data_IF_670809953918
#
_entry.id   IF_670809953918
#
_cell.length_a   1.000
_cell.length_b   1.000
_cell.length_c   1.000
_cell.angle_alpha   90.00
_cell.angle_beta   90.00
_cell.angle_gamma   90.00
#
_symmetry.space_group_name_H-M   'P 1'
#
loop_
_entity.id
_entity.type
_entity.pdbx_description
1 polymer ?
#
# COMPACT_ATOMS: atom_id res chain seq x y z
N UNK A 1 -27.86 15.80 -29.89
CA UNK A 1 -27.29 15.39 -28.70
C UNK A 1 -26.59 14.08 -29.10
N UNK A 2 -25.05 14.30 -29.25
CA UNK A 2 -24.40 13.37 -29.62
C UNK A 2 -24.30 12.47 -28.38
N UNK A 3 -25.19 10.91 -28.66
CA UNK A 3 -24.93 9.57 -27.90
C UNK A 3 -23.20 9.55 -27.80
N UNK A 4 -22.65 9.67 -26.61
CA UNK A 4 -21.65 9.42 -26.37
C UNK A 4 -21.11 8.03 -26.34
N UNK A 5 -21.16 7.25 -27.72
CA UNK A 5 -20.41 6.01 -27.42
C UNK A 5 -19.38 5.61 -26.95
N UNK A 6 -19.46 5.12 -25.49
CA UNK A 6 -18.44 4.72 -25.04
C UNK A 6 -17.41 3.60 -25.99
N UNK A 7 -16.25 3.01 -25.32
CA UNK A 7 -16.02 1.82 -26.01
C UNK A 7 -16.27 0.86 -25.84
N UNK A 8 -16.77 -0.48 -26.21
CA UNK A 8 -17.07 -1.10 -25.58
C UNK A 8 -16.07 -2.18 -25.24
N UNK A 9 -14.37 -1.73 -25.87
CA UNK A 9 -13.46 -2.30 -24.49
C UNK A 9 -13.24 -1.91 -23.30
N UNK A 10 -13.78 -0.65 -23.10
CA UNK A 10 -13.45 0.24 -21.84
C UNK A 10 -14.93 -0.05 -20.85
N UNK A 11 -16.02 -0.56 -21.36
CA UNK A 11 -17.30 -0.75 -20.61
C UNK A 11 -17.29 -2.11 -20.31
N UNK A 12 -16.86 -3.21 -21.15
CA UNK A 12 -16.11 -4.72 -20.58
C UNK A 12 -15.16 -4.22 -19.62
N UNK A 13 -13.84 -3.61 -19.56
CA UNK A 13 -12.73 -3.67 -18.74
C UNK A 13 -13.55 -2.88 -17.02
N UNK A 14 -14.29 -1.79 -16.95
CA UNK A 14 -14.87 -1.41 -16.02
C UNK A 14 -15.87 -2.07 -15.14
N UNK A 15 -16.95 -3.63 -16.11
CA UNK A 15 -17.87 -4.31 -15.57
C UNK A 15 -16.70 -5.34 -14.98
N UNK A 16 -15.39 -5.92 -15.55
CA UNK A 16 -14.54 -6.87 -15.07
C UNK A 16 -14.14 -6.27 -13.83
N UNK A 17 -13.83 -4.97 -13.64
CA UNK A 17 -13.19 -4.42 -12.47
C UNK A 17 -14.42 -4.24 -11.44
N UNK A 18 -15.58 -4.16 -11.85
CA UNK A 18 -16.90 -3.63 -10.81
C UNK A 18 -17.29 -4.94 -9.99
N UNK A 19 -16.95 -6.14 -11.13
CA UNK A 19 -17.02 -7.62 -10.67
C UNK A 19 -15.96 -8.22 -9.92
N UNK A 20 -14.64 -7.94 -10.01
CA UNK A 20 -13.53 -7.88 -9.27
C UNK A 20 -13.44 -8.45 -7.71
N UNK A 21 -12.64 -9.26 -7.22
CA UNK A 21 -12.60 -9.51 -5.62
C UNK A 21 -11.63 -8.02 -5.28
N UNK A 22 -12.03 -7.54 -3.90
CA UNK A 22 -11.16 -6.88 -3.07
C UNK A 22 -9.95 -6.52 -2.84
N UNK A 23 -9.12 -7.49 -3.30
CA UNK A 23 -8.09 -7.60 -3.60
C UNK A 23 -7.62 -7.21 -4.91
N UNK A 24 -8.46 -7.63 -6.13
CA UNK A 24 -7.97 -7.06 -7.51
C UNK A 24 -8.17 -5.45 -7.79
N UNK A 25 -9.33 -5.00 -6.32
CA UNK A 25 -9.53 -3.63 -6.57
C UNK A 25 -8.29 -2.65 -5.75
N UNK A 26 -7.67 -3.32 -4.99
CA UNK A 26 -6.54 -2.66 -4.19
C UNK A 26 -5.14 -3.03 -5.04
N UNK A 27 -5.13 -3.99 -5.75
CA UNK A 27 -3.91 -3.98 -6.31
C UNK A 27 -3.76 -3.02 -7.41
N UNK A 28 -5.35 -2.70 -8.04
CA UNK A 28 -5.61 -1.87 -9.61
C UNK A 28 -5.16 -0.71 -8.92
N UNK A 29 -5.74 -0.19 -7.67
CA UNK A 29 -5.64 1.08 -7.11
C UNK A 29 -3.95 1.52 -6.93
N UNK A 30 -3.27 0.63 -6.08
CA UNK A 30 -2.02 0.95 -5.81
C UNK A 30 -1.37 0.99 -7.55
N UNK A 31 -1.56 0.31 -8.23
CA UNK A 31 -0.78 -0.05 -9.50
C UNK A 31 -1.22 1.35 -10.45
N UNK A 32 -2.69 1.88 -10.02
CA UNK A 32 -2.49 3.18 -10.71
C UNK A 32 -2.43 4.39 -10.63
N UNK A 33 -2.35 4.55 -9.17
CA UNK A 33 -1.34 5.44 -8.48
C UNK A 33 0.33 5.56 -8.74
N UNK A 34 0.85 4.13 -8.67
CA UNK A 34 2.03 4.16 -9.24
C UNK A 34 2.51 4.18 -10.77
N UNK A 35 1.67 4.19 -11.84
CA UNK A 35 2.03 4.68 -12.75
C UNK A 35 1.10 6.06 -13.03
N UNK A 36 0.39 6.69 -12.77
CA UNK A 36 0.34 8.24 -12.61
C UNK A 36 0.87 9.05 -12.71
N UNK A 37 1.84 8.40 -11.07
CA UNK A 37 2.69 9.27 -10.17
C UNK A 37 4.13 9.00 -11.39
N UNK A 38 4.22 8.55 -11.76
CA UNK A 38 5.85 8.00 -12.35
C UNK A 38 5.25 8.66 -13.98
N UNK A 39 4.33 8.95 -14.50
CA UNK A 39 4.12 9.04 -15.93
C UNK A 39 3.89 10.83 -15.55
N UNK A 40 3.64 11.12 -14.80
CA UNK A 40 3.44 12.76 -14.26
C UNK A 40 5.22 13.42 -13.87
N UNK A 41 5.82 12.69 -13.23
CA UNK A 41 7.26 12.71 -13.25
C UNK A 41 8.14 12.68 -14.10
N UNK A 42 7.69 11.49 -15.59
CA UNK A 42 8.31 12.00 -16.77
C UNK A 42 8.14 12.79 -17.62
N UNK A 43 6.92 12.98 -17.42
CA UNK A 43 6.53 14.64 -18.39
C UNK A 43 6.91 15.76 -17.99
N UNK A 44 6.92 15.73 -16.56
CA UNK A 44 7.54 17.25 -16.12
C UNK A 44 8.97 17.28 -16.27
N UNK A 45 9.76 16.01 -16.31
CA UNK A 45 11.27 15.91 -16.53
C UNK A 45 11.55 16.25 -18.19
N UNK A 46 10.62 15.85 -19.03
CA UNK A 46 10.65 16.41 -20.10
C UNK A 46 10.46 17.73 -21.11
N UNK A 47 9.84 18.24 -19.59
CA UNK A 47 9.34 19.76 -19.98
C UNK A 47 10.40 20.73 -19.45
N UNK A 48 12.00 19.86 -18.70
CA UNK A 48 12.68 20.55 -18.47
C UNK A 48 13.26 21.30 -17.09
N UNK A 49 11.72 21.07 -16.38
CA UNK A 49 11.30 21.46 -15.16
C UNK A 49 12.02 20.23 -13.89
N UNK A 50 13.05 20.14 -14.15
CA UNK A 50 14.03 19.14 -13.55
C UNK A 50 14.43 19.44 -12.02
N UNK A 51 13.84 19.52 -11.20
CA UNK A 51 13.91 20.26 -9.94
C UNK A 51 13.48 19.62 -9.15
N UNK A 52 14.28 19.33 -7.56
CA UNK A 52 14.52 18.28 -6.81
C UNK A 52 12.86 18.45 -6.19
N UNK A 53 12.00 19.55 -6.18
CA UNK A 53 10.79 19.46 -6.10
C UNK A 53 9.98 19.06 -6.28
N UNK A 54 10.31 18.55 -8.01
CA UNK A 54 9.54 17.82 -8.66
C UNK A 54 9.83 15.85 -8.62
N UNK A 55 10.69 15.42 -8.22
CA UNK A 55 10.91 14.38 -7.40
C UNK A 55 9.87 14.07 -6.70
N UNK A 56 9.37 15.38 -5.83
CA UNK A 56 8.85 15.64 -4.61
C UNK A 56 7.45 15.03 -4.85
N UNK A 57 6.58 14.64 -5.98
CA UNK A 57 5.30 14.13 -5.97
C UNK A 57 5.05 13.05 -5.14
N UNK A 58 6.16 12.10 -5.33
CA UNK A 58 5.70 11.08 -4.27
C UNK A 58 5.74 11.72 -2.89
N UNK A 59 6.67 12.38 -1.98
CA UNK A 59 6.80 13.57 -0.68
C UNK A 59 5.88 13.46 -0.94
N UNK A 60 4.71 14.60 -1.82
CA UNK A 60 3.49 15.06 -1.78
C UNK A 60 2.68 13.73 -1.09
N UNK A 61 2.36 12.96 -1.70
CA UNK A 61 1.68 12.11 -1.45
C UNK A 61 1.90 11.11 -0.10
N UNK A 62 3.41 11.02 0.10
CA UNK A 62 3.83 10.21 0.97
C UNK A 62 3.73 10.90 2.65
N UNK A 63 3.30 9.98 3.51
CA UNK A 63 3.44 10.46 4.68
C UNK A 63 4.50 11.01 5.33
N UNK A 64 3.84 11.75 5.89
CA UNK A 64 5.08 12.88 6.80
C UNK A 64 4.99 13.18 8.21
N UNK A 65 6.15 12.93 9.21
CA UNK A 65 5.85 13.16 10.40
C UNK A 65 6.14 14.65 11.49
N UNK A 66 6.24 15.90 10.42
CA UNK A 66 6.48 16.73 10.49
C UNK A 66 4.89 16.88 10.69
N UNK A 67 4.13 17.83 12.20
CA UNK A 67 3.10 18.62 12.66
C UNK A 67 2.97 19.77 11.80
N UNK A 68 3.26 20.35 11.16
CA UNK A 68 3.31 21.49 10.25
C UNK A 68 2.95 20.80 8.97
N UNK A 69 3.46 20.20 8.34
CA UNK A 69 3.86 19.79 6.84
C UNK A 69 1.87 19.00 7.28
N UNK A 70 1.79 18.00 8.15
CA UNK A 70 0.84 17.22 8.23
C UNK A 70 -0.27 17.84 7.78
N UNK A 71 -0.52 19.22 9.07
CA UNK A 71 -1.60 19.91 8.58
C UNK A 71 -2.04 20.90 7.38
N UNK A 72 -0.81 21.12 6.89
CA UNK A 72 -1.00 21.08 5.24
C UNK A 72 -1.72 20.31 4.12
N UNK A 73 -0.77 19.01 4.66
CA UNK A 73 -1.19 17.84 3.82
C UNK A 73 -1.87 17.10 4.14
N UNK A 74 -3.30 17.15 4.71
CA UNK A 74 -3.64 15.83 5.99
C UNK A 74 -4.03 14.88 5.21
N UNK A 75 -4.33 14.58 3.73
CA UNK A 75 -4.47 13.24 3.13
C UNK A 75 -3.38 12.60 2.97
N UNK A 76 -2.07 12.77 3.05
CA UNK A 76 -1.10 11.88 3.13
C UNK A 76 -0.98 10.91 4.39
N UNK A 77 -2.33 11.33 5.35
CA UNK A 77 -2.43 10.07 6.65
C UNK A 77 -3.38 8.78 5.80
N UNK A 78 -3.74 9.00 4.28
CA UNK A 78 -4.25 7.83 3.47
C UNK A 78 -3.56 7.83 2.37
N UNK A 79 -3.09 8.83 1.64
CA UNK A 79 -2.83 8.16 0.49
C UNK A 79 -0.74 7.63 0.36
N UNK A 80 -0.52 7.96 1.46
CA UNK A 80 0.83 6.91 1.81
C UNK A 80 1.01 5.23 1.49
N UNK A 81 -0.52 4.96 1.64
CA UNK A 81 -0.88 3.36 1.67
C UNK A 81 -0.56 3.24 0.45
N UNK A 82 -1.33 4.16 -0.45
CA UNK A 82 -0.62 3.30 -1.96
C UNK A 82 0.19 4.40 -2.79
N UNK A 83 1.14 4.60 -2.33
CA UNK A 83 2.06 5.42 -3.03
C UNK A 83 3.20 4.61 -2.64
N UNK A 84 4.21 4.27 -4.01
CA UNK A 84 5.22 3.39 -3.71
C UNK A 84 6.53 4.34 -4.68
N UNK A 85 7.42 4.27 -4.13
CA UNK A 85 8.76 5.31 -4.61
C UNK A 85 9.29 4.15 -6.29
N UNK A 86 9.39 2.84 -6.10
CA UNK A 86 9.88 1.98 -6.90
C UNK A 86 9.50 0.73 -7.69
N UNK A 87 9.72 0.40 -8.59
CA UNK A 87 8.53 -0.93 -8.86
C UNK A 87 8.97 -1.89 -7.96
N UNK A 88 10.23 -2.65 -7.69
CA UNK A 88 10.56 -3.43 -6.44
C UNK A 88 9.41 -3.20 -5.16
N UNK A 89 9.26 -2.04 -4.92
CA UNK A 89 8.75 -1.97 -3.65
C UNK A 89 7.35 -2.17 -4.17
N UNK A 90 6.39 -1.52 -5.09
CA UNK A 90 5.51 -1.78 -5.83
C UNK A 90 5.25 -3.66 -5.67
N UNK A 91 5.60 -3.92 -6.14
CA UNK A 91 5.91 -5.53 -7.16
C UNK A 91 6.07 -6.04 -5.99
N UNK A 92 6.72 -6.35 -4.60
CA UNK A 92 6.38 -7.20 -3.36
C UNK A 92 5.19 -6.86 -2.72
N UNK A 93 4.91 -5.75 -2.32
CA UNK A 93 3.85 -5.13 -2.30
C UNK A 93 2.48 -6.06 -2.71
N UNK A 94 2.53 -5.43 -3.92
CA UNK A 94 1.25 -6.72 -4.53
C UNK A 94 1.51 -8.18 -4.53
N UNK A 95 2.58 -8.33 -4.43
CA UNK A 95 2.57 -9.77 -4.43
C UNK A 95 2.33 -10.58 -3.02
N UNK A 96 2.80 -9.70 -2.30
CA UNK A 96 2.29 -10.10 -0.79
C UNK A 96 0.77 -10.14 -0.44
N UNK A 97 -0.11 -8.84 -0.98
CA UNK A 97 -1.13 -8.65 -0.54
C UNK A 97 -2.15 -9.74 -1.60
N UNK A 98 -1.60 -9.73 -2.59
CA UNK A 98 -1.99 -11.00 -3.53
C UNK A 98 -2.56 -12.58 -2.77
N UNK A 99 -1.36 -13.03 -1.99
CA UNK A 99 -1.28 -14.34 -1.68
C UNK A 99 -1.93 -14.16 -0.21
N UNK A 100 -1.21 -13.54 0.71
CA UNK A 100 -1.75 -13.39 1.72
C UNK A 100 -3.32 -12.64 2.37
N UNK A 101 -3.49 -11.83 1.39
CA UNK A 101 -5.10 -11.58 1.07
C UNK A 101 -6.01 -12.55 0.59
N UNK A 102 -5.99 -13.31 -0.24
CA UNK A 102 -6.05 -14.43 -0.30
C UNK A 102 -6.15 -15.77 0.89
N UNK A 103 -5.49 -15.97 1.52
CA UNK A 103 -5.33 -16.43 3.03
C UNK A 103 -6.51 -16.09 3.74
N UNK A 104 -6.70 -14.71 3.43
CA UNK A 104 -7.64 -13.61 4.81
C UNK A 104 -8.76 -14.00 4.42
N UNK A 105 -8.86 -13.94 2.81
CA UNK A 105 -10.50 -13.81 2.34
C UNK A 105 -11.08 -15.69 2.42
N UNK A 106 -10.22 -16.26 2.66
CA UNK A 106 -10.21 -17.90 3.24
C UNK A 106 -11.30 -18.21 4.54
N UNK A 107 -10.84 -17.05 5.61
CA UNK A 107 -11.17 -16.71 7.00
C UNK A 107 -12.18 -15.99 7.11
N UNK A 108 -12.48 -14.70 6.58
CA UNK A 108 -12.93 -13.58 6.68
C UNK A 108 -13.67 -13.04 4.61
N UNK A 109 -14.32 -11.91 5.04
CA UNK A 109 -14.81 -11.16 4.05
C UNK A 109 -14.54 -10.44 3.81
N UNK A 110 -14.72 -9.42 2.70
CA UNK A 110 -14.18 -8.49 1.74
C UNK A 110 -14.18 -7.24 2.64
N UNK A 111 -15.47 -7.24 3.09
CA UNK A 111 -15.52 -6.16 4.22
C UNK A 111 -14.08 -5.71 5.01
N UNK A 112 -14.25 -6.73 5.79
CA UNK A 112 -13.06 -7.33 7.16
C UNK A 112 -11.79 -6.39 6.42
N UNK A 113 -11.29 -7.13 5.01
CA UNK A 113 -10.22 -7.03 4.71
C UNK A 113 -10.00 -5.79 4.48
N UNK A 114 -10.74 -4.54 3.49
CA UNK A 114 -10.48 -3.75 3.50
C UNK A 114 -10.45 -2.78 4.69
N UNK A 115 -11.56 -3.49 5.94
CA UNK A 115 -11.27 -2.60 6.79
C UNK A 115 -9.83 -2.78 7.49
N UNK A 116 -9.30 -4.18 7.65
CA UNK A 116 -8.40 -3.96 8.38
C UNK A 116 -7.08 -3.65 7.78
N UNK A 117 -7.00 -3.50 6.45
CA UNK A 117 -6.25 -3.30 5.21
C UNK A 117 -6.37 -1.36 5.41
N UNK A 118 -7.14 -0.37 5.98
CA UNK A 118 -7.34 0.83 6.39
C UNK A 118 -7.18 0.99 7.43
N UNK A 119 -7.31 0.69 8.77
CA UNK A 119 -7.24 0.98 9.97
C UNK A 119 -6.05 0.55 9.80
N UNK A 120 -4.98 -0.70 9.48
CA UNK A 120 -3.81 -0.88 10.09
C UNK A 120 -2.99 0.07 9.45
N UNK A 121 -2.79 0.22 8.18
CA UNK A 121 -1.80 1.42 7.74
C UNK A 121 -2.25 3.01 8.69
N UNK A 122 -3.66 3.72 9.20
CA UNK A 122 -4.07 4.54 9.94
C UNK A 122 -3.06 4.28 10.96
N UNK A 123 -2.96 3.23 11.65
CA UNK A 123 -2.35 2.80 13.08
C UNK A 123 -0.83 2.91 12.15
N UNK A 124 -0.19 1.79 11.61
CA UNK A 124 0.80 1.98 10.96
C UNK A 124 1.47 3.42 11.06
N UNK A 125 0.95 4.90 10.32
CA UNK A 125 1.42 5.80 10.25
C UNK A 125 1.30 6.59 11.33
N UNK A 126 -0.16 6.54 12.80
CA UNK A 126 0.28 7.00 13.97
C UNK A 126 1.33 6.42 14.61
N UNK A 127 1.87 5.15 14.40
CA UNK A 127 2.96 4.63 15.09
C UNK A 127 4.26 5.67 14.67
N UNK A 128 4.06 5.50 13.51
CA UNK A 128 5.16 6.40 12.57
C UNK A 128 5.42 7.72 13.16
N UNK A 129 4.25 8.16 12.80
CA UNK A 129 4.01 9.95 13.08
C UNK A 129 4.53 9.97 14.91
N UNK A 130 4.57 8.78 15.84
CA UNK A 130 4.80 9.03 17.30
C UNK A 130 6.19 9.13 17.62
N UNK A 131 6.29 7.85 16.47
CA UNK A 131 8.06 7.27 16.69
C UNK A 131 8.59 8.29 16.60
N UNK A 132 8.77 8.82 15.46
CA UNK A 132 9.52 10.25 14.55
C UNK A 132 9.84 11.45 15.32
N UNK A 133 8.48 11.67 16.37
CA UNK A 133 8.16 12.82 16.95
C UNK A 133 9.30 13.12 18.83
N UNK A 134 9.05 11.52 18.76
CA UNK A 134 9.64 10.99 20.23
C UNK A 134 10.91 10.41 20.34
N UNK A 135 11.29 10.07 19.57
CA UNK A 135 12.74 9.22 19.79
C UNK A 135 14.14 10.53 18.77
N UNK A 136 14.55 10.82 19.54
CA UNK A 136 15.64 12.05 19.36
C UNK A 136 16.64 11.76 18.12
N UNK A 137 16.60 10.58 17.72
CA UNK A 137 17.52 9.76 16.97
C UNK A 137 16.98 9.55 15.23
N UNK A 138 15.53 9.93 15.24
CA UNK A 138 14.69 9.95 14.05
C UNK A 138 14.54 11.07 13.67
N UNK A 139 14.65 11.34 12.26
CA UNK A 139 14.61 12.65 11.49
C UNK A 139 13.03 12.98 10.94
N UNK A 140 12.29 13.61 11.59
CA UNK A 140 10.64 13.75 11.07
C UNK A 140 10.96 14.29 9.57
N UNK A 141 12.45 15.50 9.41
CA UNK A 141 11.80 16.08 8.00
C UNK A 141 12.30 15.46 7.00
N UNK A 142 13.72 14.26 6.97
CA UNK A 142 13.83 13.83 6.02
C UNK A 142 13.36 12.35 5.73
N UNK A 143 12.48 11.90 6.33
CA UNK A 143 11.43 10.57 6.60
C UNK A 143 10.19 10.79 5.90
N UNK A 144 9.92 10.26 4.86
CA UNK A 144 8.78 9.94 4.68
C UNK A 144 8.21 8.65 4.47
N UNK A 145 7.10 8.19 4.76
CA UNK A 145 6.44 6.51 4.80
C UNK A 145 5.80 6.77 3.58
N UNK A 146 5.81 5.57 2.79
CA UNK A 146 5.22 5.34 1.74
C UNK A 146 5.28 3.89 1.36
N UNK A 147 3.78 2.98 1.04
CA UNK A 147 3.93 2.14 0.77
C UNK A 147 2.65 1.49 1.25
N UNK A 148 2.11 -0.09 0.91
CA UNK A 148 1.27 -0.48 1.44
C UNK A 148 1.54 -1.63 2.71
N UNK A 149 2.39 -1.41 3.11
CA UNK A 149 3.13 -2.63 3.84
C UNK A 149 2.49 -2.66 5.07
N UNK A 150 2.75 -1.42 6.03
CA UNK A 150 1.77 -1.65 7.49
C UNK A 150 0.06 -1.98 7.04
N UNK A 151 -0.37 -1.62 6.02
CA UNK A 151 -1.68 -2.36 5.63
C UNK A 151 -1.08 -3.53 5.41
N UNK A 152 -0.29 -4.20 4.54
CA UNK A 152 -0.15 -5.39 4.30
C UNK A 152 0.00 -6.82 6.05
N UNK A 153 0.85 -5.79 6.54
CA UNK A 153 1.38 -6.54 7.71
C UNK A 153 0.05 -6.34 8.95
N UNK A 154 -0.62 -5.82 9.07
CA UNK A 154 -2.17 -5.80 9.57
C UNK A 154 -2.92 -7.08 9.21
N UNK A 155 -2.98 -7.01 7.91
CA UNK A 155 -3.51 -8.46 6.87
C UNK A 155 -3.13 -9.63 7.62
N UNK A 156 -1.60 -9.54 7.24
CA UNK A 156 -1.03 -11.06 7.65
C UNK A 156 -0.80 -10.90 9.34
N UNK A 157 -0.42 -10.15 10.57
CA UNK A 157 -1.20 -10.41 11.99
C UNK A 157 -2.04 -10.43 11.97
N UNK A 158 -3.05 -10.57 11.38
CA UNK A 158 -4.60 -10.87 11.66
C UNK A 158 -5.01 -12.08 11.42
N UNK A 159 -4.33 -13.07 10.42
CA UNK A 159 -4.67 -14.16 9.96
C UNK A 159 -3.65 -14.77 11.29
N UNK A 160 -2.43 -14.36 11.43
CA UNK A 160 -1.45 -14.83 12.43
C UNK A 160 -2.22 -15.22 13.20
N UNK A 161 -2.70 -14.34 14.20
CA UNK A 161 -3.03 -14.23 15.29
C UNK A 161 -4.87 -15.01 15.75
N UNK A 162 -5.88 -14.83 14.54
CA UNK A 162 -6.76 -15.29 14.55
C UNK A 162 -6.50 -17.56 14.23
N UNK A 163 -5.76 -17.35 13.52
CA UNK A 163 -5.61 -18.77 13.08
C UNK A 163 -4.13 -19.42 12.83
N UNK A 164 -3.15 -19.39 13.92
CA UNK A 164 -1.86 -19.16 14.16
C UNK A 164 -1.12 -20.99 13.36
N UNK A 165 -2.22 -21.87 13.21
CA UNK A 165 -1.36 -23.20 12.98
C UNK A 165 -2.00 -22.97 11.97
N UNK A 166 -2.66 -22.35 11.27
CA UNK A 166 -3.21 -22.83 9.38
C UNK A 166 -1.80 -22.16 8.66
N UNK A 167 -1.96 -23.69 7.84
CA UNK A 167 -0.31 -23.64 7.02
C UNK A 167 -0.61 -23.41 5.48
N UNK A 168 0.11 -22.45 5.39
CA UNK A 168 0.15 -22.21 4.21
C UNK A 168 1.50 -22.56 2.87
N UNK A 169 0.84 -23.50 1.69
CA UNK A 169 1.92 -24.01 1.31
C UNK A 169 2.81 -23.12 0.01
N UNK A 170 3.75 -22.92 0.69
CA UNK A 170 5.68 -22.59 -0.32
C UNK A 170 5.94 -23.29 -0.76
N UNK A 171 6.33 -22.43 -2.22
CA UNK A 171 7.08 -23.58 -3.07
C UNK A 171 8.08 -24.32 -3.07
N UNK A 172 8.21 -23.91 -2.26
CA UNK A 172 10.01 -23.62 -1.82
C UNK A 172 10.39 -24.27 -0.49
N UNK A 173 9.55 -24.19 0.35
CA UNK A 173 9.69 -24.70 2.09
C UNK A 173 8.28 -25.46 2.27
N UNK A 174 7.83 -25.74 1.07
CA UNK A 174 6.52 -26.56 1.83
C UNK A 174 5.75 -25.89 2.72
N UNK A 175 4.43 -27.16 3.56
CA UNK A 175 3.54 -26.47 4.28
C UNK A 175 4.46 -25.19 5.40
N UNK A 176 4.42 -24.07 5.70
CA UNK A 176 4.61 -23.36 7.00
C UNK A 176 3.73 -22.86 7.54
N UNK A 177 3.39 -22.17 8.83
CA UNK A 177 2.94 -21.90 9.82
C UNK A 177 2.06 -20.45 9.77
N UNK A 178 1.02 -19.98 9.88
CA UNK A 178 0.92 -18.57 9.62
C UNK A 178 1.92 -17.59 11.18
N UNK A 179 1.76 -18.24 12.21
CA UNK A 179 2.34 -17.63 13.11
C UNK A 179 3.79 -17.23 12.88
N UNK A 180 4.73 -18.44 12.04
CA UNK A 180 6.21 -17.92 11.56
C UNK A 180 6.13 -17.02 10.26
N UNK A 181 5.19 -16.89 9.58
CA UNK A 181 4.95 -16.13 8.29
C UNK A 181 4.84 -14.83 8.94
N UNK A 182 4.07 -14.56 9.84
CA UNK A 182 3.58 -13.43 10.71
C UNK A 182 5.21 -12.48 11.25
N UNK A 183 5.68 -13.82 12.13
CA UNK A 183 6.73 -13.39 12.97
C UNK A 183 8.06 -12.50 11.83
N UNK A 184 8.23 -13.72 10.77
CA UNK A 184 8.78 -12.87 9.83
C UNK A 184 8.84 -12.01 8.80
N UNK A 185 7.27 -11.39 8.99
CA UNK A 185 6.93 -10.37 8.25
C UNK A 185 7.25 -9.05 8.97
N UNK A 186 7.27 -9.25 10.20
CA UNK A 186 7.68 -8.50 11.46
C UNK A 186 8.74 -8.05 11.05
N UNK A 187 9.76 -8.91 11.73
CA UNK A 187 10.75 -8.98 11.27
C UNK A 187 11.89 -8.42 10.24
N UNK A 188 11.19 -8.85 8.87
CA UNK A 188 11.67 -8.11 8.06
C UNK A 188 11.42 -6.98 7.52
N UNK A 189 9.75 -6.10 8.05
CA UNK A 189 9.97 -4.88 8.07
C UNK A 189 10.80 -3.93 9.23
N UNK A 190 11.25 -4.43 10.43
CA UNK A 190 11.84 -3.42 11.14
C UNK A 190 13.14 -4.03 10.91
N UNK A 191 13.88 -4.71 10.00
CA UNK A 191 15.40 -4.57 9.45
C UNK A 191 15.91 -3.46 8.51
#
# INVERSE_FOLDING_TARGET
LEEKRTDPLLMTLIERFKSSNIIVKLIAVNAMVFVVANLAFAFMALLGEFSFELASWNIRLGGTAQMNELVMRPWTVVTYMFTHFDFGHIFWNMLILFFLGKVFLHLFDSRKLLSVYLVGGLAGFLFFAIAYNVFPTLDPVRTHMVGASASIMAIVLAVATYAPNYSIQLVIFGPVKMWLVGTLYVIADIA
#
